data_IF_564050924632
#
_entry.id   IF_564050924632
#
_cell.length_a   1.000
_cell.length_b   1.000
_cell.length_c   1.000
_cell.angle_alpha   90.00
_cell.angle_beta   90.00
_cell.angle_gamma   90.00
#
_symmetry.space_group_name_H-M   'P 1'
#
loop_
_entity.id
_entity.type
_entity.pdbx_description
1 polymer ?
#
# COMPACT_ATOMS: atom_id res chain seq x y z
N UNK A 1 58.09 5.77 -23.93
CA UNK A 1 56.79 6.46 -23.91
C UNK A 1 55.99 6.52 -22.71
N UNK A 2 55.18 8.10 -22.36
CA UNK A 2 54.11 7.97 -21.04
C UNK A 2 53.48 6.83 -20.67
N UNK A 3 53.48 6.57 -19.51
CA UNK A 3 52.05 6.26 -19.53
C UNK A 3 51.02 6.82 -19.19
N UNK A 4 49.98 6.65 -19.77
CA UNK A 4 48.60 7.47 -19.30
C UNK A 4 47.41 6.31 -19.93
N UNK A 5 46.95 5.98 -18.41
CA UNK A 5 46.16 6.36 -17.20
C UNK A 5 44.45 6.17 -18.08
N UNK A 6 43.80 5.16 -18.19
CA UNK A 6 42.32 5.22 -17.83
C UNK A 6 42.26 4.26 -16.98
N UNK A 7 42.05 4.71 -15.87
CA UNK A 7 41.40 4.03 -14.36
C UNK A 7 40.37 3.26 -14.90
N UNK A 8 39.78 2.21 -15.25
CA UNK A 8 38.56 1.46 -15.02
C UNK A 8 37.84 1.27 -13.95
N UNK A 9 37.60 2.36 -13.53
CA UNK A 9 36.66 2.46 -12.15
C UNK A 9 35.38 3.08 -12.38
N UNK A 10 34.68 2.03 -13.60
CA UNK A 10 33.71 2.56 -13.92
C UNK A 10 32.78 1.46 -14.86
N UNK A 11 32.67 0.57 -14.24
CA UNK A 11 32.00 -0.90 -14.61
C UNK A 11 31.78 -1.72 -13.51
N UNK A 12 31.68 -1.64 -12.00
CA UNK A 12 31.00 -1.84 -11.17
C UNK A 12 29.13 -1.65 -11.44
N UNK A 13 28.67 -2.34 -13.22
CA UNK A 13 27.31 -2.35 -12.99
C UNK A 13 27.37 -3.68 -12.31
N UNK A 14 27.10 -3.57 -11.17
CA UNK A 14 26.66 -4.36 -10.22
C UNK A 14 24.97 -5.24 -10.95
N UNK A 15 25.62 -6.13 -11.43
CA UNK A 15 24.24 -7.13 -11.80
C UNK A 15 23.26 -7.50 -10.83
N UNK A 16 22.73 -7.16 -10.58
CA UNK A 16 21.49 -7.79 -9.38
C UNK A 16 21.08 -9.01 -9.91
N UNK A 17 21.90 -10.26 -8.53
CA UNK A 17 21.74 -12.02 -8.40
C UNK A 17 19.47 -11.10 -8.85
N UNK A 18 19.37 -12.81 -9.33
CA UNK A 18 17.76 -13.14 -9.60
C UNK A 18 16.99 -12.93 -8.46
N UNK A 19 17.43 -13.28 -7.04
CA UNK A 19 17.10 -13.28 -5.71
C UNK A 19 17.39 -11.55 -5.33
N UNK A 20 17.88 -11.04 -5.84
CA UNK A 20 17.58 -9.73 -5.72
C UNK A 20 16.97 -8.82 -6.31
N UNK A 21 16.63 -9.02 -7.28
CA UNK A 21 15.59 -8.21 -8.31
C UNK A 21 14.47 -8.37 -7.76
N UNK A 22 14.15 -10.47 -7.78
CA UNK A 22 12.67 -10.48 -7.08
C UNK A 22 12.43 -9.86 -5.83
N UNK A 23 13.52 -9.50 -5.27
CA UNK A 23 13.44 -8.62 -3.83
C UNK A 23 12.83 -7.21 -3.99
N UNK A 24 13.61 -6.59 -4.65
CA UNK A 24 13.02 -5.74 -5.56
C UNK A 24 11.41 -5.18 -5.68
N UNK A 25 11.14 -6.04 -6.60
CA UNK A 25 9.97 -6.48 -7.15
C UNK A 25 8.84 -7.23 -6.41
N UNK A 26 9.06 -7.11 -4.94
CA UNK A 26 8.58 -8.28 -3.86
C UNK A 26 8.01 -6.75 -2.85
N UNK A 27 9.04 -6.20 -3.19
CA UNK A 27 9.20 -4.70 -2.03
C UNK A 27 8.14 -3.68 -2.55
N UNK A 28 8.21 -3.67 -3.94
CA UNK A 28 7.60 -2.48 -4.46
C UNK A 28 6.12 -3.02 -4.67
N UNK A 29 6.17 -4.32 -5.01
CA UNK A 29 4.07 -4.35 -4.97
C UNK A 29 3.98 -4.42 -3.57
N UNK A 30 4.43 -4.76 -2.12
CA UNK A 30 4.00 -4.58 -1.15
C UNK A 30 3.46 -3.22 -0.92
N UNK A 31 4.54 -2.41 -1.49
CA UNK A 31 4.40 -0.81 -1.27
C UNK A 31 3.04 -0.44 -1.77
N UNK A 32 3.18 -0.59 -2.94
CA UNK A 32 2.05 -0.41 -4.14
C UNK A 32 0.73 -1.01 -3.42
N UNK A 33 0.62 -1.87 -2.62
CA UNK A 33 -0.58 -2.39 -2.35
C UNK A 33 -0.96 -1.54 -0.80
N UNK A 34 -0.10 -1.56 -0.39
CA UNK A 34 -0.55 -0.28 0.93
C UNK A 34 -0.59 0.55 0.63
N UNK A 35 0.01 1.18 -0.04
CA UNK A 35 -0.98 2.88 -0.60
C UNK A 35 -2.06 2.38 -0.94
N UNK A 36 -2.84 1.69 -1.74
CA UNK A 36 -3.81 1.38 -2.24
C UNK A 36 -4.76 1.18 -1.23
N UNK A 37 -4.35 0.35 0.06
CA UNK A 37 -5.30 0.32 1.04
C UNK A 37 -5.29 1.15 1.90
N UNK A 38 -4.20 2.46 1.87
CA UNK A 38 -4.28 3.84 2.32
C UNK A 38 -5.50 4.24 1.97
N UNK A 39 -5.28 4.26 0.40
CA UNK A 39 -6.51 5.10 -0.04
C UNK A 39 -7.56 4.67 0.56
N UNK A 40 -7.86 3.40 0.06
CA UNK A 40 -9.29 2.80 0.42
C UNK A 40 -9.74 3.26 1.80
N UNK A 41 -9.10 3.07 3.26
CA UNK A 41 -9.04 3.66 4.21
C UNK A 41 -9.81 5.16 4.55
N UNK A 42 -8.80 5.87 3.79
CA UNK A 42 -8.43 7.32 3.57
C UNK A 42 -10.36 7.74 2.93
N UNK A 43 -10.85 6.88 1.77
CA UNK A 43 -11.92 7.01 1.27
C UNK A 43 -13.04 6.94 2.19
N UNK A 44 -13.12 5.36 2.72
CA UNK A 44 -14.05 5.12 3.91
C UNK A 44 -14.35 6.04 5.26
N UNK A 45 -13.03 6.79 5.92
CA UNK A 45 -13.74 7.31 6.49
C UNK A 45 -14.37 8.72 5.94
N UNK A 46 -13.90 9.04 5.16
CA UNK A 46 -14.96 10.46 4.47
C UNK A 46 -16.09 9.88 4.18
N UNK A 47 -16.25 9.01 3.36
CA UNK A 47 -18.00 8.25 3.23
C UNK A 47 -18.85 8.24 4.86
N UNK A 48 -17.92 7.93 5.60
CA UNK A 48 -18.38 7.67 6.97
C UNK A 48 -18.90 8.92 7.80
N UNK A 49 -17.80 10.05 7.09
CA UNK A 49 -18.46 11.93 7.47
C UNK A 49 -19.38 12.33 7.01
N UNK A 50 -19.39 12.03 5.79
CA UNK A 50 -20.85 12.21 4.55
C UNK A 50 -21.72 12.01 5.30
N UNK A 51 -22.05 10.40 5.60
CA UNK A 51 -22.88 10.15 6.15
C UNK A 51 -23.83 10.93 7.55
N UNK A 52 -22.73 10.68 8.52
CA UNK A 52 -23.16 11.08 9.77
C UNK A 52 -23.61 12.79 9.90
N UNK A 53 -22.64 13.52 8.90
CA UNK A 53 -23.51 14.56 8.56
C UNK A 53 -25.28 14.53 7.75
N UNK A 54 -25.11 13.77 6.73
CA UNK A 54 -26.36 13.47 6.44
C UNK A 54 -27.31 13.23 7.21
N UNK A 55 -27.21 12.10 7.82
CA UNK A 55 -27.95 11.34 9.24
C UNK A 55 -28.46 12.59 10.42
N UNK A 56 -27.39 13.81 10.08
CA UNK A 56 -27.61 14.54 11.93
C UNK A 56 -28.23 15.98 10.57
N UNK A 57 -28.10 16.38 9.68
CA UNK A 57 -28.76 16.95 8.61
C UNK A 57 -30.17 16.55 8.82
N UNK A 58 -31.13 15.44 8.42
CA UNK A 58 -32.23 14.70 8.76
C UNK A 58 -32.79 14.85 10.20
N UNK A 59 -32.19 14.88 11.03
CA UNK A 59 -32.59 14.82 12.28
C UNK A 59 -32.90 16.29 12.80
N UNK A 60 -32.23 17.43 12.20
CA UNK A 60 -32.85 18.27 12.29
C UNK A 60 -34.17 19.18 11.40
N UNK A 61 -34.27 18.11 10.36
CA UNK A 61 -35.64 18.53 9.55
C UNK A 61 -35.11 18.98 8.68
N UNK A 62 -33.73 19.19 8.02
CA UNK A 62 -33.68 19.63 6.87
C UNK A 62 -32.75 18.21 5.77
N UNK A 63 -33.78 18.01 4.73
CA UNK A 63 -34.03 16.91 3.71
C UNK A 63 -32.20 17.21 3.36
N UNK A 64 -31.93 15.45 2.99
CA UNK A 64 -30.93 15.28 2.26
C UNK A 64 -30.81 15.17 1.18
N UNK A 65 -29.99 15.77 -0.03
CA UNK A 65 -30.17 15.30 -1.26
C UNK A 65 -30.29 14.00 -1.40
N UNK A 66 -31.37 13.40 -1.71
CA UNK A 66 -30.93 11.49 -2.44
C UNK A 66 -30.13 11.31 -3.11
N UNK A 67 -29.85 12.15 -4.23
CA UNK A 67 -28.40 11.87 -4.79
C UNK A 67 -26.89 12.31 -4.16
N UNK A 68 -26.66 12.85 -3.15
CA UNK A 68 -25.95 13.27 -2.72
C UNK A 68 -25.28 12.38 -1.47
N UNK A 69 -26.20 11.69 -1.21
CA UNK A 69 -26.37 10.00 -0.31
C UNK A 69 -25.14 9.24 -0.33
N UNK A 70 -24.07 8.90 0.29
CA UNK A 70 -22.80 8.18 0.46
C UNK A 70 -23.38 6.91 -0.19
N UNK A 71 -23.12 5.94 -1.08
CA UNK A 71 -23.57 4.84 -1.12
C UNK A 71 -22.27 3.92 -0.23
N UNK A 72 -22.73 3.63 0.56
CA UNK A 72 -22.27 2.32 1.46
C UNK A 72 -22.42 0.81 0.47
N UNK A 73 -20.68 0.87 -0.09
CA UNK A 73 -20.52 -0.02 -1.18
C UNK A 73 -19.64 -1.63 0.28
N UNK A 74 -19.41 -1.43 0.86
CA UNK A 74 -19.34 -2.14 1.82
C UNK A 74 -20.02 -3.18 2.64
N UNK A 75 -21.12 -2.16 3.05
CA UNK A 75 -22.04 -2.83 4.49
C UNK A 75 -21.52 -3.26 5.22
N UNK A 76 -20.52 -3.53 5.49
CA UNK A 76 -19.60 -4.20 6.43
C UNK A 76 -18.87 -3.32 7.97
N UNK A 77 -19.66 -3.18 9.47
CA UNK A 77 -19.21 -2.83 10.28
C UNK A 77 -17.34 -2.40 10.45
N UNK A 78 -17.04 -3.58 10.31
CA UNK A 78 -15.30 -4.11 10.44
C UNK A 78 -14.91 -3.87 9.16
N UNK A 79 -15.29 -3.43 8.47
CA UNK A 79 -14.26 -2.89 7.39
C UNK A 79 -13.07 -1.90 7.63
N UNK A 80 -13.25 -1.30 8.67
CA UNK A 80 -11.87 -0.35 9.25
C UNK A 80 -10.65 -1.45 9.81
N UNK A 81 -11.69 -2.31 10.85
CA UNK A 81 -10.33 -3.39 10.87
C UNK A 81 -9.84 -4.18 10.17
N UNK A 82 -10.55 -4.47 8.85
CA UNK A 82 -10.17 -5.20 7.64
C UNK A 82 -8.96 -5.03 7.02
N UNK A 83 -9.01 -3.10 6.96
CA UNK A 83 -8.47 -2.18 6.96
C UNK A 83 -6.68 -1.96 7.91
N UNK A 84 -7.13 -1.89 8.60
CA UNK A 84 -5.87 -2.39 9.46
C UNK A 84 -5.05 -3.49 9.78
N UNK A 85 -6.01 -4.45 9.78
CA UNK A 85 -5.12 -5.84 10.01
C UNK A 85 -4.55 -6.16 8.51
N UNK A 86 -5.07 -5.61 7.48
CA UNK A 86 -4.27 -5.60 6.21
C UNK A 86 -3.16 -4.56 6.06
N UNK A 87 -2.89 -3.81 6.53
CA UNK A 87 -1.68 -2.80 7.01
C UNK A 87 -0.75 -3.38 7.62
N UNK A 88 -1.21 -4.53 9.02
CA UNK A 88 -0.13 -4.53 10.11
C UNK A 88 0.21 -6.10 9.30
N UNK A 89 -0.55 -6.81 8.34
CA UNK A 89 0.25 -7.68 7.82
C UNK A 89 1.20 -7.25 6.77
N UNK A 90 1.12 -6.27 5.77
CA UNK A 90 2.13 -5.53 5.08
C UNK A 90 3.10 -5.37 5.55
N UNK A 91 2.95 -4.62 6.62
CA UNK A 91 4.67 -4.27 7.40
C UNK A 91 5.29 -5.49 7.72
N UNK A 92 4.26 -6.43 8.71
CA UNK A 92 5.05 -7.64 8.87
C UNK A 92 5.78 -7.95 7.89
N UNK A 93 5.14 -8.30 6.32
CA UNK A 93 5.51 -8.74 5.08
C UNK A 93 6.71 -7.58 4.77
N UNK A 94 6.65 -6.50 4.88
CA UNK A 94 8.06 -5.61 4.49
C UNK A 94 9.26 -6.01 5.79
N UNK A 95 9.03 -6.50 6.54
CA UNK A 95 10.02 -6.92 7.64
C UNK A 95 10.88 -8.24 7.79
N UNK A 96 9.84 -9.65 6.91
CA UNK A 96 9.91 -10.20 6.51
C UNK A 96 11.38 -10.71 6.58
N UNK A 97 12.71 -11.67 6.82
CA UNK A 97 13.68 -12.23 6.01
C UNK A 97 13.42 -12.72 5.36
N UNK A 98 13.61 -12.88 4.17
CA UNK A 98 12.72 -14.15 3.10
C UNK A 98 14.19 -15.20 3.54
N UNK A 99 13.64 -16.37 3.86
CA UNK A 99 14.13 -17.40 3.76
C UNK A 99 14.93 -17.97 2.75
N UNK A 100 16.35 -17.98 2.13
CA UNK A 100 16.99 -18.79 1.33
C UNK A 100 16.54 -20.63 1.78
N UNK A 101 16.00 -20.84 0.82
CA UNK A 101 15.97 -22.41 0.92
C UNK A 101 16.71 -22.63 -1.02
N UNK A 102 17.89 -23.55 -0.84
CA UNK A 102 18.42 -24.12 -2.03
C UNK A 102 18.20 -23.04 -3.27
N UNK A 103 18.51 -22.25 -3.35
CA UNK A 103 18.70 -21.05 -3.65
C UNK A 103 16.92 -20.62 -4.71
N UNK A 104 15.91 -20.84 -3.74
CA UNK A 104 15.11 -19.95 -3.64
C UNK A 104 14.46 -19.25 -2.93
N UNK A 105 13.46 -18.16 -2.72
CA UNK A 105 12.95 -17.33 -1.83
C UNK A 105 11.71 -18.35 -1.33
N UNK A 106 11.57 -18.22 0.01
CA UNK A 106 10.75 -19.56 0.84
C UNK A 106 10.27 -18.56 1.58
#
# INVERSE_FOLDING_TARGET
>A
MSKDSIPETQQARTVATAAEYERCEHREMVSKVRQAVLIGLSAFGELKRMRDDADAAERMGRPYPRGMRPIDVCGDPNAILNFSEALQFLEHVEEMPLVMHDGRIV
#
